data_IF_737976681281
#
_entry.id   IF_737976681281
#
_cell.length_a   1.000
_cell.length_b   1.000
_cell.length_c   1.000
_cell.angle_alpha   90.00
_cell.angle_beta   90.00
_cell.angle_gamma   90.00
#
_symmetry.space_group_name_H-M   'P 1'
#
loop_
_entity.id
_entity.type
_entity.pdbx_description
1 polymer ?
#
# COMPACT_ATOMS: atom_id res chain seq x y z
N UNK A 1 -1.94 17.28 16.59
CA UNK A 1 -2.46 17.44 17.89
C UNK A 1 -3.98 18.20 17.81
N UNK A 2 -4.34 18.99 17.13
CA UNK A 2 -5.36 20.25 17.64
C UNK A 2 -6.54 19.40 16.60
N UNK A 3 -6.25 18.54 15.37
CA UNK A 3 -7.47 18.21 15.00
C UNK A 3 -8.83 17.42 14.96
N UNK A 4 -8.43 16.42 16.29
CA UNK A 4 -9.16 15.74 17.08
C UNK A 4 -10.43 16.65 17.80
N UNK A 5 -9.47 18.06 18.47
CA UNK A 5 -11.09 19.19 19.28
C UNK A 5 -11.06 19.88 18.30
N UNK A 6 -10.94 20.35 16.85
CA UNK A 6 -11.38 21.18 15.90
C UNK A 6 -12.84 20.92 15.40
N UNK A 7 -13.50 19.86 15.63
CA UNK A 7 -15.21 19.28 15.13
C UNK A 7 -14.90 19.48 13.17
N UNK A 8 -15.94 19.97 12.85
CA UNK A 8 -16.02 20.81 11.11
C UNK A 8 -15.25 21.81 10.89
N UNK A 9 -14.36 21.06 10.17
CA UNK A 9 -13.06 22.43 9.80
C UNK A 9 -13.71 23.02 8.19
N UNK A 10 -13.74 24.10 8.06
CA UNK A 10 -14.02 24.84 6.79
C UNK A 10 -12.70 25.05 6.14
N UNK A 11 -12.30 25.18 4.75
CA UNK A 11 -11.39 26.12 4.84
C UNK A 11 -11.93 27.23 3.75
N UNK A 12 -11.57 28.02 3.49
CA UNK A 12 -11.80 29.74 2.85
C UNK A 12 -10.79 30.01 2.21
N UNK A 13 -10.28 30.43 1.07
CA UNK A 13 -9.99 31.05 0.13
C UNK A 13 -9.55 32.28 0.91
N UNK A 14 -8.15 32.61 1.03
CA UNK A 14 -7.16 33.50 1.45
C UNK A 14 -6.86 34.82 0.09
N UNK A 15 -6.41 34.03 -0.91
CA UNK A 15 -5.97 34.57 -1.45
C UNK A 15 -4.65 34.60 -1.83
N UNK A 16 -4.28 33.33 -0.86
CA UNK A 16 -2.63 32.89 -1.65
C UNK A 16 -2.46 32.33 -2.64
N UNK A 17 -1.34 33.09 -3.12
CA UNK A 17 -0.69 32.89 -4.19
C UNK A 17 -0.16 31.40 -4.95
N UNK A 18 -0.82 30.42 -5.76
CA UNK A 18 -0.55 29.35 -6.04
C UNK A 18 0.93 29.25 -5.80
N UNK A 19 1.46 30.06 -6.55
CA UNK A 19 3.32 29.69 -6.48
C UNK A 19 3.58 29.58 -5.44
N UNK A 20 3.15 30.43 -4.18
CA UNK A 20 3.62 30.46 -2.59
C UNK A 20 3.17 28.35 -2.06
N UNK A 21 1.91 28.19 -2.79
CA UNK A 21 1.70 26.64 -2.22
C UNK A 21 2.05 25.80 -2.64
N UNK A 22 2.61 26.22 -4.06
CA UNK A 22 3.73 25.13 -4.95
C UNK A 22 4.62 25.00 -4.48
N UNK A 23 5.21 26.20 -3.48
CA UNK A 23 6.68 25.81 -2.80
C UNK A 23 6.96 25.47 -1.47
N UNK A 24 5.80 24.48 -0.99
CA UNK A 24 5.22 24.24 0.07
C UNK A 24 6.28 22.35 0.16
N UNK A 25 7.28 22.32 0.99
CA UNK A 25 7.80 20.87 0.58
C UNK A 25 6.98 19.81 1.47
N UNK A 26 6.02 20.15 1.45
CA UNK A 26 4.59 19.20 2.14
C UNK A 26 3.86 19.38 1.33
N UNK A 27 3.00 18.19 1.18
CA UNK A 27 1.90 18.38 -0.14
C UNK A 27 0.67 17.06 0.57
N UNK A 28 -0.49 17.25 0.91
CA UNK A 28 -1.52 16.79 1.31
C UNK A 28 -1.87 15.88 0.24
N UNK A 29 -2.18 14.53 -0.04
CA UNK A 29 -2.69 14.00 -1.04
C UNK A 29 -4.65 14.37 -1.13
N UNK A 30 -4.84 14.28 -2.58
CA UNK A 30 -6.76 15.35 -2.38
C UNK A 30 -6.80 14.40 -3.11
N UNK A 31 -8.59 13.70 -3.24
CA UNK A 31 -9.21 13.26 -3.86
C UNK A 31 -8.62 13.60 -5.35
N UNK A 32 -8.47 14.94 -5.76
CA UNK A 32 -8.41 15.55 -7.11
C UNK A 32 -6.66 15.31 -8.11
N UNK A 33 -6.26 15.31 -6.83
CA UNK A 33 -4.57 14.31 -7.37
C UNK A 33 -4.72 13.05 -7.64
N UNK A 34 -5.66 12.56 -6.25
CA UNK A 34 -5.96 10.87 -6.99
C UNK A 34 -6.63 10.84 -8.24
N UNK A 35 -7.20 11.73 -8.75
CA UNK A 35 -8.33 11.51 -9.79
C UNK A 35 -7.06 11.42 -11.45
N UNK A 36 -6.29 12.55 -11.11
CA UNK A 36 -5.32 12.62 -11.85
C UNK A 36 -4.17 11.61 -12.40
N UNK A 37 -3.84 11.13 -11.66
CA UNK A 37 -3.03 9.99 -11.56
C UNK A 37 -3.90 8.20 -11.49
N UNK A 38 -5.13 8.36 -11.67
CA UNK A 38 -5.69 7.21 -11.47
C UNK A 38 -7.08 7.40 -12.52
N UNK A 39 -6.18 6.85 -13.66
CA UNK A 39 -7.54 7.21 -15.20
C UNK A 39 -8.44 6.14 -14.83
N UNK A 40 -9.61 6.48 -14.81
CA UNK A 40 -10.99 5.53 -15.12
C UNK A 40 -10.87 3.94 -16.06
N UNK A 41 -11.01 3.03 -15.44
CA UNK A 41 -10.36 1.88 -16.34
C UNK A 41 -11.99 1.55 -17.52
N UNK A 42 -12.96 1.99 -17.52
CA UNK A 42 -13.88 2.49 -19.07
C UNK A 42 -13.45 2.95 -19.45
N UNK A 43 -12.66 3.20 -19.96
CA UNK A 43 -11.84 4.57 -21.03
C UNK A 43 -11.61 3.35 -22.43
N UNK A 44 -11.24 2.13 -21.71
CA UNK A 44 -10.55 1.22 -23.19
C UNK A 44 -11.69 -0.20 -22.93
N UNK A 45 -12.30 -0.36 -23.46
CA UNK A 45 -13.67 -1.69 -23.69
C UNK A 45 -12.76 -2.45 -24.37
N UNK A 46 -12.00 -2.53 -25.15
CA UNK A 46 -11.10 -4.07 -25.81
C UNK A 46 -9.80 -4.07 -24.95
N UNK A 47 -9.37 -3.59 -23.71
CA UNK A 47 -8.41 -4.00 -22.50
C UNK A 47 -8.74 -5.50 -22.02
N UNK A 48 -7.67 -6.33 -22.34
CA UNK A 48 -7.54 -7.36 -21.38
C UNK A 48 -7.42 -7.27 -20.40
N UNK A 49 -7.18 -8.54 -19.70
CA UNK A 49 -6.44 -8.73 -18.06
C UNK A 49 -5.00 -8.19 -17.97
N UNK A 50 -4.32 -8.92 -19.33
CA UNK A 50 -2.76 -8.14 -19.06
C UNK A 50 -2.46 -6.70 -19.25
N UNK A 51 -3.73 -6.09 -19.73
CA UNK A 51 -3.15 -4.19 -19.83
C UNK A 51 -3.43 -3.79 -18.57
N UNK A 52 -3.73 -4.50 -17.29
CA UNK A 52 -4.21 -4.29 -15.75
C UNK A 52 -3.42 -4.13 -15.48
N UNK A 53 -1.91 -5.11 -15.62
CA UNK A 53 -1.11 -5.38 -14.90
C UNK A 53 -0.98 -6.73 -14.46
N UNK A 54 0.32 -7.29 -14.34
CA UNK A 54 0.70 -8.38 -13.76
C UNK A 54 1.19 -8.93 -11.95
N UNK A 55 0.39 -8.74 -10.95
CA UNK A 55 1.37 -8.86 -9.81
C UNK A 55 1.67 -9.79 -9.18
N UNK A 56 3.25 -10.45 -8.58
CA UNK A 56 3.33 -11.11 -8.00
C UNK A 56 3.31 -10.69 -5.91
N UNK A 57 2.44 -11.95 -5.65
CA UNK A 57 2.10 -11.56 -4.32
C UNK A 57 3.23 -12.41 -3.11
N UNK A 58 3.94 -12.31 -2.32
CA UNK A 58 4.78 -13.42 -1.88
C UNK A 58 4.60 -13.32 -0.27
N UNK A 59 3.49 -13.80 0.26
CA UNK A 59 2.88 -13.54 1.36
C UNK A 59 2.35 -14.97 2.07
N UNK A 60 2.14 -15.02 3.22
CA UNK A 60 1.29 -16.44 4.03
C UNK A 60 1.92 -17.48 4.51
N UNK A 61 2.16 -18.07 5.38
CA UNK A 61 2.57 -18.77 5.82
C UNK A 61 1.58 -20.11 6.74
N UNK A 62 1.96 -21.37 7.21
CA UNK A 62 0.30 -22.04 7.53
C UNK A 62 -0.38 -21.35 8.81
N UNK A 63 0.70 -20.74 9.32
CA UNK A 63 -0.28 -19.88 10.30
C UNK A 63 -1.12 -18.73 10.05
N UNK A 64 -0.74 -17.78 9.14
CA UNK A 64 -1.30 -17.08 8.14
C UNK A 64 -1.49 -16.68 6.78
N UNK A 65 -2.43 -18.15 6.19
CA UNK A 65 -3.00 -17.85 5.04
C UNK A 65 -3.55 -16.53 4.35
N UNK A 66 -4.51 -16.05 5.63
CA UNK A 66 -5.41 -14.96 5.55
C UNK A 66 -4.78 -13.78 5.02
N UNK A 67 -3.15 -13.39 5.83
CA UNK A 67 -2.60 -12.51 5.41
C UNK A 67 -2.50 -12.22 3.49
N UNK A 68 -1.81 -13.43 2.86
CA UNK A 68 -1.76 -13.51 1.27
C UNK A 68 -2.90 -13.32 0.78
N UNK A 69 -4.18 -13.70 1.30
CA UNK A 69 -5.57 -13.96 0.82
C UNK A 69 -6.32 -12.33 0.85
N UNK A 70 -5.95 -11.56 1.91
CA UNK A 70 -6.47 -9.95 2.33
C UNK A 70 -5.53 -9.35 0.80
N UNK A 71 -3.96 -9.66 0.93
CA UNK A 71 -3.27 -8.59 -0.21
C UNK A 71 -3.35 -9.12 -1.92
N UNK A 72 -4.15 -10.69 -1.99
CA UNK A 72 -4.51 -10.77 -3.59
C UNK A 72 -5.77 -10.43 -3.82
N UNK A 73 -6.73 -10.05 -2.43
CA UNK A 73 -8.08 -9.95 -2.75
C UNK A 73 -8.11 -7.87 -2.36
N UNK A 74 -7.69 -7.44 -2.23
CA UNK A 74 -7.51 -6.14 -2.23
C UNK A 74 -6.35 -5.51 -3.68
N UNK A 75 -5.79 -6.51 -4.20
CA UNK A 75 -4.92 -6.32 -5.15
C UNK A 75 -6.11 -6.17 -6.56
N UNK A 76 -6.69 -7.59 -6.52
CA UNK A 76 -7.71 -7.70 -7.37
C UNK A 76 -9.05 -6.63 -7.50
N UNK A 77 -9.08 -6.37 -6.38
CA UNK A 77 -10.43 -4.57 -6.06
C UNK A 77 -9.66 -3.23 -6.36
N UNK A 78 -8.97 -3.84 -6.27
CA UNK A 78 -7.79 -2.63 -6.90
C UNK A 78 -7.01 -2.23 -8.04
N UNK A 79 -7.75 -3.60 -9.01
CA UNK A 79 -7.91 -3.10 -10.40
C UNK A 79 -6.71 -3.91 -10.82
N UNK A 80 -5.58 -4.65 -10.24
CA UNK A 80 -5.00 -5.84 -11.19
C UNK A 80 -5.54 -6.70 -12.20
N UNK A 81 -5.24 -6.87 -13.14
CA UNK A 81 -5.93 -7.74 -13.61
C UNK A 81 -5.72 -9.52 -14.18
N UNK A 82 -4.19 -9.47 -13.36
CA UNK A 82 -3.70 -10.76 -12.74
C UNK A 82 -2.96 -10.86 -11.52
N UNK A 83 -2.88 -11.84 -10.76
CA UNK A 83 -2.30 -11.64 -9.40
C UNK A 83 -2.10 -13.43 -9.04
N UNK A 84 -0.88 -12.94 -9.01
CA UNK A 84 0.37 -14.40 -8.70
C UNK A 84 0.34 -14.62 -7.51
N UNK A 85 0.26 -15.68 -6.25
CA UNK A 85 0.25 -15.73 -5.67
C UNK A 85 1.57 -16.91 -4.73
N UNK A 86 2.66 -16.43 -4.65
CA UNK A 86 3.50 -17.44 -3.87
C UNK A 86 3.71 -18.13 -2.39
N UNK A 87 3.28 -19.03 -2.51
CA UNK A 87 2.61 -20.09 -1.22
C UNK A 87 2.72 -21.06 -1.42
N UNK A 88 3.61 -21.97 -0.18
CA UNK A 88 3.73 -23.40 -0.01
C UNK A 88 2.87 -24.11 0.98
N UNK A 89 3.42 -25.24 1.16
CA UNK A 89 2.89 -25.97 2.24
C UNK A 89 1.55 -26.19 2.34
N UNK A 90 0.83 -26.49 3.95
CA UNK A 90 -0.47 -26.73 3.76
C UNK A 90 -1.27 -25.08 3.67
N UNK A 91 -0.91 -24.04 3.95
CA UNK A 91 -1.36 -22.62 3.37
C UNK A 91 -2.09 -22.65 2.09
N UNK A 92 -1.47 -23.33 0.98
CA UNK A 92 -1.97 -23.16 -0.06
C UNK A 92 -3.31 -23.44 -0.25
N UNK A 93 -3.72 -24.82 0.65
CA UNK A 93 -4.83 -24.87 0.40
C UNK A 93 -5.75 -24.53 0.55
N UNK A 94 -5.70 -24.00 2.13
CA UNK A 94 -6.42 -22.50 2.98
C UNK A 94 -6.80 -21.56 2.01
N UNK A 95 -5.83 -21.19 0.89
CA UNK A 95 -5.72 -19.91 0.50
C UNK A 95 -6.56 -20.04 -0.94
N UNK A 96 -6.34 -21.11 -1.25
CA UNK A 96 -7.47 -21.64 -2.57
C UNK A 96 -8.83 -21.70 -1.95
N UNK A 97 -9.37 -22.12 -0.91
CA UNK A 97 -11.02 -21.72 -0.38
C UNK A 97 -11.06 -19.89 -0.08
N UNK A 98 -10.33 -19.03 -0.14
CA UNK A 98 -10.20 -18.05 0.44
C UNK A 98 -10.26 -16.75 -0.65
N UNK A 99 -9.93 -17.33 -2.03
CA UNK A 99 -9.62 -16.47 -3.06
C UNK A 99 -9.18 -17.68 -4.04
N UNK A 100 -10.17 -18.06 -5.15
CA UNK A 100 -9.58 -18.60 -5.99
C UNK A 100 -9.60 -18.26 -7.56
N UNK A 101 -9.70 -16.78 -7.71
CA UNK A 101 -9.10 -15.85 -8.38
C UNK A 101 -7.70 -15.71 -8.74
N UNK A 102 -7.19 -15.82 -7.74
CA UNK A 102 -5.56 -15.35 -7.95
C UNK A 102 -5.00 -17.28 -8.61
N UNK A 103 -4.23 -16.70 -8.89
CA UNK A 103 -3.24 -17.89 -9.33
C UNK A 103 -1.82 -18.38 -8.77
N UNK A 104 -2.56 -19.22 -8.11
CA UNK A 104 -1.47 -20.40 -7.08
C UNK A 104 0.35 -20.50 -8.12
N UNK A 105 1.30 -19.91 -7.27
CA UNK A 105 2.64 -20.47 -7.65
C UNK A 105 3.58 -21.30 -6.17
N UNK A 106 4.55 -21.74 -6.21
CA UNK A 106 5.39 -22.74 -5.55
C UNK A 106 6.24 -21.40 -5.85
N UNK A 107 6.81 -21.28 -4.13
CA UNK A 107 7.99 -20.25 -4.23
C UNK A 107 9.12 -20.60 -5.07
N UNK A 108 9.49 -21.70 -5.47
CA UNK A 108 10.00 -22.36 -6.15
C UNK A 108 10.24 -21.34 -7.54
N UNK A 109 8.85 -20.98 -8.10
CA UNK A 109 8.64 -20.54 -9.26
C UNK A 109 8.89 -19.02 -9.23
N UNK A 110 9.25 -18.36 -8.39
CA UNK A 110 9.80 -16.75 -8.37
C UNK A 110 10.44 -16.49 -9.12
N UNK A 111 11.15 -16.99 -9.54
CA UNK A 111 12.52 -16.21 -10.42
C UNK A 111 12.25 -17.00 -11.77
N UNK A 112 11.46 -17.72 -11.86
CA UNK A 112 10.29 -17.45 -13.64
C UNK A 112 9.38 -16.05 -13.46
N UNK A 113 8.34 -16.38 -12.90
CA UNK A 113 7.17 -15.08 -12.51
C UNK A 113 8.02 -13.96 -12.33
N UNK A 114 9.67 -13.67 -11.86
CA UNK A 114 9.65 -12.34 -12.14
C UNK A 114 10.36 -11.85 -13.30
N UNK A 115 9.90 -12.64 -14.78
CA UNK A 115 10.41 -12.42 -15.90
C UNK A 115 8.77 -12.16 -16.57
N UNK A 116 7.81 -12.46 -16.05
CA UNK A 116 6.19 -12.60 -15.97
C UNK A 116 4.83 -10.99 -15.34
N UNK A 117 5.48 -10.41 -14.80
CA UNK A 117 5.15 -10.20 -13.91
C UNK A 117 5.62 -8.49 -14.02
N UNK A 118 4.48 -7.71 -13.24
CA UNK A 118 5.17 -5.89 -13.83
C UNK A 118 5.49 -5.32 -12.20
N UNK A 119 5.29 -6.32 -10.73
CA UNK A 119 5.00 -5.53 -9.83
C UNK A 119 5.52 -7.05 -8.70
N UNK A 120 6.15 -6.69 -7.83
CA UNK A 120 6.02 -7.33 -6.66
C UNK A 120 4.98 -6.99 -5.36
N UNK A 121 4.88 -8.21 -4.39
CA UNK A 121 4.36 -7.25 -2.49
C UNK A 121 4.73 -8.63 -2.06
N UNK A 122 5.59 -8.42 -1.10
CA UNK A 122 6.05 -9.05 -0.18
C UNK A 122 6.60 -8.72 1.08
N UNK A 123 5.68 -9.68 2.34
CA UNK A 123 6.18 -9.72 3.84
C UNK A 123 4.78 -10.11 4.31
N UNK A 124 3.62 -9.84 4.22
CA UNK A 124 2.52 -9.98 4.63
C UNK A 124 2.22 -11.45 5.19
N UNK A 125 2.28 -11.48 6.50
CA UNK A 125 2.60 -12.85 6.95
C UNK A 125 3.61 -13.94 6.60
N UNK A 126 4.63 -13.69 6.06
CA UNK A 126 5.91 -14.78 5.68
C UNK A 126 5.95 -15.44 6.94
N UNK A 127 6.21 -14.77 8.10
CA UNK A 127 6.77 -15.05 8.94
C UNK A 127 8.50 -14.51 9.54
N UNK A 128 9.16 -14.55 10.37
CA UNK A 128 10.32 -14.06 10.64
C UNK A 128 11.43 -14.79 10.65
N UNK A 129 11.39 -16.09 10.18
CA UNK A 129 12.63 -17.42 10.05
C UNK A 129 13.30 -16.55 8.93
N UNK A 130 14.62 -17.26 9.52
CA UNK A 130 15.78 -16.77 8.68
C UNK A 130 16.01 -17.20 6.80
N UNK A 131 14.95 -18.07 6.48
CA UNK A 131 14.90 -18.32 5.34
C UNK A 131 13.77 -17.13 4.74
N UNK A 132 12.94 -16.48 5.66
CA UNK A 132 11.75 -15.33 5.10
C UNK A 132 13.06 -14.18 4.87
N UNK A 133 13.99 -13.61 5.87
CA UNK A 133 14.74 -12.47 5.11
C UNK A 133 15.86 -13.13 3.83
N UNK A 134 16.25 -14.48 3.55
CA UNK A 134 16.89 -14.94 2.78
C UNK A 134 15.87 -14.22 1.75
N UNK A 135 15.02 -14.97 1.37
CA UNK A 135 14.00 -14.81 0.26
C UNK A 135 13.94 -13.28 0.03
N UNK A 136 13.25 -12.52 1.22
CA UNK A 136 12.72 -11.06 0.59
C UNK A 136 14.10 -10.72 0.28
N UNK A 137 15.91 -10.98 0.71
CA UNK A 137 16.82 -10.05 0.15
C UNK A 137 17.09 -10.52 -1.14
N UNK A 138 16.74 -11.52 -1.47
CA UNK A 138 17.15 -12.54 -3.05
C UNK A 138 16.24 -11.76 -4.05
N UNK A 139 15.11 -11.48 -3.36
CA UNK A 139 14.47 -11.02 -4.56
C UNK A 139 14.24 -9.70 -4.90
N UNK A 140 14.46 -8.88 -3.67
CA UNK A 140 15.14 -7.47 -4.38
C UNK A 140 16.32 -7.01 -4.73
N UNK A 141 17.63 -8.32 -5.13
CA UNK A 141 18.63 -8.09 -5.68
C UNK A 141 18.36 -8.55 -6.92
N UNK A 142 17.45 -9.43 -7.05
CA UNK A 142 17.40 -10.40 -8.68
C UNK A 142 16.47 -9.67 -9.51
N UNK A 143 15.72 -8.62 -8.97
CA UNK A 143 14.44 -8.10 -10.15
C UNK A 143 14.86 -6.51 -9.75
N UNK A 144 14.34 -5.85 -10.92
CA UNK A 144 14.18 -4.20 -11.29
C UNK A 144 12.83 -3.93 -11.00
N UNK A 145 11.64 -4.87 -10.91
CA UNK A 145 10.40 -4.29 -10.68
C UNK A 145 10.39 -3.92 -9.85
N UNK A 146 9.06 -2.79 -9.35
CA UNK A 146 8.71 -2.46 -8.65
C UNK A 146 8.38 -2.58 -7.42
N UNK A 147 8.64 -3.00 -6.05
CA UNK A 147 8.22 -3.92 -4.92
C UNK A 147 7.71 -2.84 -4.06
N UNK A 148 6.92 -3.43 -3.05
CA UNK A 148 6.26 -3.38 -2.00
C UNK A 148 6.33 -3.97 -1.27
N UNK A 149 7.20 -3.80 -0.14
CA UNK A 149 7.54 -4.61 1.45
C UNK A 149 6.75 -4.20 2.54
N UNK A 150 6.41 -5.21 3.02
CA UNK A 150 5.43 -4.83 4.34
C UNK A 150 5.20 -6.05 5.78
N UNK A 151 5.24 -5.40 6.26
CA UNK A 151 5.15 -6.53 7.97
C UNK A 151 6.76 -7.67 7.87
N UNK A 152 6.46 -8.77 8.02
CA UNK A 152 7.82 -9.55 8.45
C UNK A 152 8.66 -9.17 7.30
N UNK A 153 8.15 -8.91 5.82
CA UNK A 153 9.54 -8.59 4.84
C UNK A 153 10.62 -7.00 5.13
N UNK A 154 9.32 -6.54 5.70
CA UNK A 154 10.95 -5.77 6.29
C UNK A 154 12.28 -5.47 7.04
N UNK A 155 11.92 -7.03 7.65
CA UNK A 155 12.88 -7.25 8.42
C UNK A 155 14.51 -8.11 7.64
N UNK A 156 14.11 -8.27 6.35
CA UNK A 156 14.89 -8.81 4.95
C UNK A 156 15.16 -7.40 4.09
N UNK A 157 15.13 -6.61 4.35
CA UNK A 157 15.59 -4.99 3.49
C UNK A 157 16.48 -4.92 2.88
N UNK A 158 17.01 -4.97 1.72
CA UNK A 158 18.12 -5.04 0.93
C UNK A 158 17.98 -4.05 -0.22
N UNK A 159 18.89 -2.85 -0.30
CA UNK A 159 19.11 -2.14 -1.28
C UNK A 159 18.40 -2.02 -2.86
N UNK A 160 17.28 -1.51 -3.39
CA UNK A 160 16.40 -1.49 -4.26
C UNK A 160 15.79 -0.42 -5.06
N UNK A 161 15.90 0.34 -6.00
CA UNK A 161 16.00 1.34 -7.03
C UNK A 161 14.27 1.76 -6.85
N UNK A 162 13.49 0.81 -6.60
CA UNK A 162 11.92 1.12 -6.90
C UNK A 162 11.32 0.45 -5.66
N UNK A 163 11.69 0.72 -4.73
CA UNK A 163 11.28 0.49 -3.43
C UNK A 163 10.54 1.39 -2.78
N UNK A 164 8.75 0.29 -2.29
CA UNK A 164 8.31 1.15 -1.28
C UNK A 164 8.23 0.30 0.12
N UNK A 165 8.37 1.08 1.08
CA UNK A 165 7.74 0.14 2.56
C UNK A 165 6.80 1.21 3.16
N UNK A 166 5.89 0.06 4.09
CA UNK A 166 5.05 0.16 4.40
C UNK A 166 4.86 0.35 5.97
N UNK A 167 5.59 0.27 7.10
CA UNK A 167 5.55 0.31 8.68
C UNK A 167 4.76 0.70 9.40
N UNK A 168 4.64 -0.07 10.41
CA UNK A 168 3.73 0.51 11.36
C UNK A 168 4.66 1.58 12.25
N UNK A 169 4.54 2.06 13.31
CA UNK A 169 5.55 2.94 14.44
C UNK A 169 6.04 1.21 15.03
N UNK A 170 5.51 0.29 15.24
CA UNK A 170 6.51 -0.26 16.12
C UNK A 170 7.52 -1.40 14.93
N UNK A 171 7.17 -1.59 13.65
CA UNK A 171 8.44 -1.45 12.67
C UNK A 171 9.01 -0.67 12.09
N UNK A 172 8.88 1.07 12.48
CA UNK A 172 9.82 1.70 11.78
C UNK A 172 10.43 1.37 13.16
N UNK A 173 10.39 1.84 14.27
CA UNK A 173 11.20 1.89 15.63
C UNK A 173 12.23 0.26 15.61
N UNK A 174 11.59 -0.84 14.92
CA UNK A 174 12.94 -1.77 14.87
C UNK A 174 13.62 -1.35 13.42
N UNK A 175 13.13 -0.49 12.46
CA UNK A 175 14.24 -0.21 11.08
C UNK A 175 14.89 1.07 11.56
N UNK A 176 14.60 1.77 12.78
CA UNK A 176 15.28 2.95 13.11
C UNK A 176 16.45 2.57 13.96
N UNK A 177 16.11 1.24 15.00
CA UNK A 177 16.77 1.44 16.43
C UNK A 177 16.72 1.75 17.27
N UNK A 178 15.24 2.52 17.08
CA UNK A 178 14.33 3.54 18.06
C UNK A 178 13.44 2.80 18.94
N UNK A 179 12.52 3.58 19.97
CA UNK A 179 11.34 3.12 20.48
C UNK A 179 10.15 3.50 19.56
N UNK A 180 8.74 2.64 19.81
CA UNK A 180 7.58 3.15 19.06
C UNK A 180 7.14 4.16 19.75
N UNK A 181 7.64 4.90 20.99
CA UNK A 181 7.43 6.23 21.47
C UNK A 181 7.77 7.44 20.85
N UNK A 182 8.80 7.15 20.77
CA UNK A 182 9.57 8.61 19.72
C UNK A 182 9.43 8.33 18.09
N UNK A 183 9.63 7.57 18.00
CA UNK A 183 8.46 7.48 16.40
C UNK A 183 7.58 7.85 16.14
N UNK A 184 6.57 8.25 17.17
CA UNK A 184 5.11 8.69 17.48
C UNK A 184 5.29 10.11 18.14
N UNK A 185 6.29 10.64 18.47
CA UNK A 185 6.48 11.68 19.14
C UNK A 185 7.06 12.09 17.88
N UNK A 186 7.67 11.74 16.78
CA UNK A 186 8.50 12.56 15.39
C UNK A 186 8.34 11.93 14.31
N UNK A 187 7.41 11.60 14.14
CA UNK A 187 6.80 11.11 12.84
C UNK A 187 7.60 11.35 11.73
N UNK A 188 7.31 12.64 11.60
CA UNK A 188 7.81 13.28 10.26
C UNK A 188 8.82 13.18 10.10
N UNK A 189 9.92 13.18 11.15
CA UNK A 189 11.84 13.27 10.82
C UNK A 189 11.54 11.43 10.88
N UNK A 190 10.74 10.71 11.38
CA UNK A 190 11.12 9.64 11.23
C UNK A 190 10.96 8.63 9.92
N UNK A 191 9.89 9.02 9.46
CA UNK A 191 9.74 8.49 7.63
C UNK A 191 10.24 9.16 6.85
N UNK A 192 10.82 10.42 7.13
CA UNK A 192 12.16 11.10 6.31
C UNK A 192 13.23 9.78 6.57
N UNK A 193 14.00 9.83 7.72
CA UNK A 193 15.10 8.88 7.94
C UNK A 193 14.45 7.38 7.21
N UNK A 194 13.40 6.88 7.10
CA UNK A 194 13.37 5.72 6.73
C UNK A 194 13.53 5.83 5.18
N UNK A 195 12.65 6.38 4.72
CA UNK A 195 13.22 6.44 2.94
C UNK A 195 14.36 7.31 2.81
N UNK A 196 15.30 7.86 3.34
CA UNK A 196 16.99 8.42 3.08
C UNK A 196 17.99 7.08 3.55
N UNK A 197 17.75 6.20 5.04
CA UNK A 197 18.23 4.84 5.45
C UNK A 197 18.06 3.69 4.09
N UNK A 198 16.85 3.34 3.65
CA UNK A 198 16.89 2.67 2.55
C UNK A 198 16.71 2.87 1.11
N UNK A 199 16.83 4.23 0.92
CA UNK A 199 16.71 4.53 -0.34
C UNK A 199 15.00 4.32 -1.08
N UNK A 200 14.24 4.76 -0.41
CA UNK A 200 12.82 3.72 -0.75
C UNK A 200 11.66 5.12 -0.77
N UNK A 201 10.41 4.92 -1.27
CA UNK A 201 9.29 5.51 -0.65
C UNK A 201 8.78 5.00 0.39
N UNK A 202 9.01 5.67 1.41
CA UNK A 202 8.94 5.02 2.79
C UNK A 202 7.18 5.52 3.13
N UNK A 203 6.11 4.90 3.28
CA UNK A 203 4.65 4.82 4.29
C UNK A 203 4.93 4.82 6.03
N UNK A 204 4.85 5.53 6.78
CA UNK A 204 4.47 4.77 7.90
C UNK A 204 2.70 5.38 8.22
N UNK A 205 2.55 3.98 8.78
CA UNK A 205 1.01 3.88 9.12
C UNK A 205 0.84 4.65 10.56
N UNK A 206 -1.05 4.64 10.47
CA UNK A 206 -1.23 5.45 11.84
C UNK A 206 -1.98 6.31 11.41
N UNK A 207 -3.03 6.82 12.45
CA UNK A 207 -3.47 8.44 12.10
C UNK A 207 -2.40 9.31 11.65
N UNK A 208 -3.39 9.48 10.07
CA UNK A 208 -3.01 10.94 9.62
C UNK A 208 -1.36 9.98 8.78
N UNK A 209 -1.82 8.89 7.87
CA UNK A 209 -0.62 8.26 7.48
C UNK A 209 0.37 9.23 6.57
N UNK A 210 1.98 9.06 6.55
CA UNK A 210 2.60 10.00 6.27
C UNK A 210 3.29 9.05 4.79
N UNK A 211 4.15 9.88 4.01
CA UNK A 211 4.92 9.27 2.79
C UNK A 211 5.74 10.55 2.48
N UNK A 212 7.13 9.48 2.56
CA UNK A 212 8.55 10.60 2.35
C UNK A 212 9.17 9.64 1.18
N UNK A 213 9.52 10.43 0.86
CA UNK A 213 10.53 10.12 -0.38
C UNK A 213 11.44 11.63 -1.40
N UNK A 214 13.05 11.04 -1.32
CA UNK A 214 13.98 12.24 -1.31
C UNK A 214 14.09 13.80 -1.22
N UNK A 215 13.83 14.48 0.14
CA UNK A 215 13.27 15.76 1.12
C UNK A 215 11.96 15.57 1.06
N UNK A 216 10.79 15.36 0.12
CA UNK A 216 9.63 15.58 -0.19
C UNK A 216 9.04 14.69 1.38
N UNK A 217 8.11 15.58 1.82
CA UNK A 217 6.68 15.06 2.27
C UNK A 217 5.23 15.13 2.16
N UNK A 218 4.66 13.56 2.34
CA UNK A 218 3.30 13.79 2.18
C UNK A 218 2.38 13.36 3.07
N UNK A 219 0.97 14.10 2.85
CA UNK A 219 0.02 13.81 4.03
C UNK A 219 -1.30 13.21 3.83
N UNK A 220 -1.59 11.49 4.05
CA UNK A 220 -2.56 11.29 3.63
C UNK A 220 -3.85 11.54 4.71
N UNK A 221 -5.05 12.81 4.70
CA UNK A 221 -5.86 12.94 6.11
C UNK A 221 -7.07 11.93 6.16
N UNK A 222 -7.47 11.33 5.04
CA UNK A 222 -8.56 10.42 5.10
C UNK A 222 -8.39 9.12 6.07
N UNK A 223 -9.29 8.27 6.17
CA UNK A 223 -8.98 7.53 6.98
C UNK A 223 -9.74 7.80 8.41
N UNK A 224 -10.12 6.50 8.67
CA UNK A 224 -11.31 5.75 10.21
C UNK A 224 -10.87 5.44 10.85
N UNK A 225 -11.81 5.29 12.03
CA UNK A 225 -11.15 3.89 12.97
C UNK A 225 -11.90 2.78 12.65
N UNK A 226 -12.35 2.54 11.30
CA UNK A 226 -12.55 0.97 11.70
C UNK A 226 -11.54 0.49 10.54
N UNK A 227 -10.09 1.25 9.88
CA UNK A 227 -8.88 0.61 9.83
C UNK A 227 -7.89 0.55 10.92
N UNK A 228 -8.28 0.76 11.86
CA UNK A 228 -7.39 -0.72 13.11
C UNK A 228 -8.04 -1.66 13.51
N UNK A 229 -7.86 -2.67 12.39
CA UNK A 229 -8.62 -3.71 12.39
C UNK A 229 -6.83 -4.57 12.04
N UNK A 230 -7.14 -5.98 12.39
CA UNK A 230 -6.10 -6.75 11.97
C UNK A 230 -6.28 -7.17 10.25
N UNK A 231 -5.27 -7.27 9.56
CA UNK A 231 -5.14 -7.19 8.05
C UNK A 231 -5.42 -6.25 7.45
N UNK A 232 -5.96 -4.94 8.16
CA UNK A 232 -5.93 -4.12 7.45
C UNK A 232 -4.79 -3.35 6.88
N UNK A 233 -3.27 -3.53 6.70
CA UNK A 233 -2.13 -3.59 6.37
C UNK A 233 -2.17 -4.41 4.53
N UNK A 234 -2.56 -5.89 5.41
CA UNK A 234 -2.30 -6.62 4.19
C UNK A 234 -3.31 -6.15 2.84
N UNK A 235 -4.35 -5.48 3.11
CA UNK A 235 -4.66 -4.39 2.11
C UNK A 235 -4.25 -3.08 1.45
N UNK A 236 -3.76 -2.98 2.34
CA UNK A 236 -2.63 -1.44 1.69
C UNK A 236 -1.71 -2.32 0.97
N UNK A 237 -1.18 -3.06 1.34
CA UNK A 237 -0.03 -3.88 0.58
C UNK A 237 -0.83 -4.54 -0.45
N UNK A 238 -1.18 -4.92 -0.89
CA UNK A 238 -1.73 -5.26 -1.91
C UNK A 238 -2.65 -4.25 -2.85
N UNK A 239 -3.19 -3.33 -2.65
CA UNK A 239 -3.76 -1.86 -3.36
C UNK A 239 -2.35 -1.63 -3.88
N UNK A 240 -1.62 -1.32 -3.28
CA UNK A 240 -0.20 -0.44 -3.56
C UNK A 240 0.47 -1.46 -4.74
N UNK A 241 0.13 -2.89 -4.30
CA UNK A 241 0.95 -3.69 -5.44
C UNK A 241 -0.13 -3.92 -6.78
N UNK A 242 -0.74 -3.55 -6.62
CA UNK A 242 -2.08 -3.82 -7.63
C UNK A 242 -1.70 -1.87 -8.76
N UNK A 243 -1.64 -0.84 -8.11
CA UNK A 243 -1.26 0.07 -8.29
C UNK A 243 0.10 0.12 -9.03
N UNK A 244 1.47 -0.38 -8.59
CA UNK A 244 2.75 -0.55 -9.08
C UNK A 244 2.53 -1.33 -10.41
N UNK A 245 1.89 -2.46 -10.46
CA UNK A 245 1.17 -3.45 -11.61
C UNK A 245 1.09 -3.01 -12.70
N UNK A 246 -0.02 -1.83 -12.23
CA UNK A 246 -0.75 -0.96 -13.44
C UNK A 246 0.50 -0.23 -13.86
N UNK A 247 1.25 0.05 -13.27
CA UNK A 247 2.58 0.99 -14.13
C UNK A 247 2.72 2.60 -13.36
N UNK A 248 2.19 2.72 -12.03
CA UNK A 248 2.46 3.91 -11.52
C UNK A 248 3.41 3.87 -10.96
N UNK A 249 4.52 4.94 -11.00
CA UNK A 249 5.54 5.20 -9.91
C UNK A 249 5.35 4.89 -8.60
N UNK A 250 6.46 4.13 -7.84
CA UNK A 250 6.36 3.76 -6.49
C UNK A 250 6.00 4.93 -5.67
N UNK A 251 6.01 6.30 -5.72
CA UNK A 251 5.44 7.33 -5.43
C UNK A 251 3.99 7.48 -5.32
N UNK A 252 3.76 7.50 -6.79
CA UNK A 252 2.28 7.76 -7.13
C UNK A 252 1.37 6.16 -6.46
N UNK A 253 2.02 4.77 -6.83
CA UNK A 253 1.32 3.88 -6.38
C UNK A 253 1.56 3.85 -4.77
N UNK A 254 2.06 5.05 -4.08
CA UNK A 254 1.87 5.11 -2.32
C UNK A 254 0.69 6.02 -2.18
N UNK A 255 1.22 7.06 -3.17
CA UNK A 255 -0.01 7.79 -2.32
C UNK A 255 -1.53 7.48 -2.61
N UNK A 256 -1.86 6.67 -3.84
CA UNK A 256 -3.01 6.57 -4.41
C UNK A 256 -3.90 5.18 -3.59
N UNK A 257 -2.90 4.24 -3.02
CA UNK A 257 -3.05 3.66 -2.63
C UNK A 257 -3.62 3.98 -1.03
N UNK A 258 -2.43 4.81 -0.40
CA UNK A 258 -3.03 5.18 1.16
C UNK A 258 -4.62 5.80 0.92
N UNK A 259 -4.51 7.01 -0.34
CA UNK A 259 -5.72 7.42 0.11
C UNK A 259 -7.52 6.69 -0.55
N UNK A 260 -6.92 5.41 -1.49
CA UNK A 260 -7.76 4.13 -1.90
C UNK A 260 -7.87 3.33 -0.27
N UNK A 261 -7.25 3.21 0.52
CA UNK A 261 -7.15 1.96 1.66
C UNK A 261 -7.73 3.17 2.62
N UNK A 262 -7.55 4.70 2.56
CA UNK A 262 -8.17 5.18 3.67
C UNK A 262 -9.92 6.06 3.47
N UNK A 263 -9.86 5.65 2.19
CA UNK A 263 -11.12 6.41 1.36
C UNK A 263 -12.24 4.46 1.92
N UNK A 264 -11.64 3.87 1.75
CA UNK A 264 -12.59 2.50 1.56
C UNK A 264 -12.85 2.35 3.08
N UNK A 265 -12.06 2.39 4.40
CA UNK A 265 -12.07 2.47 5.73
C UNK A 265 -13.71 3.44 6.25
N UNK A 266 -13.17 4.74 5.56
CA UNK A 266 -14.55 5.66 5.47
C UNK A 266 -16.03 5.34 4.95
N UNK A 267 -15.74 4.56 4.27
CA UNK A 267 -17.04 3.87 3.67
C UNK A 267 -17.26 2.20 4.51
N UNK A 268 -16.87 2.11 5.72
CA UNK A 268 -16.91 0.86 6.47
C UNK A 268 -17.66 1.58 7.90
N UNK A 269 -18.15 0.66 8.45
CA UNK A 269 -18.98 1.03 9.88
C UNK A 269 -17.33 0.62 10.70
N UNK A 270 -17.59 1.01 12.08
CA UNK A 270 -17.01 0.32 13.23
C UNK A 270 -17.33 -1.26 13.34
N UNK A 271 -15.70 -1.73 13.60
CA UNK A 271 -16.09 -3.68 13.75
C UNK A 271 -15.91 -4.36 12.24
N UNK A 272 -16.24 -3.25 11.36
CA UNK A 272 -15.86 -4.04 9.92
C UNK A 272 -14.54 -4.73 9.90
N UNK A 273 -14.36 -5.81 8.98
CA UNK A 273 -13.24 -6.52 8.71
C UNK A 273 -12.81 -6.13 8.10
N UNK A 274 -10.97 -6.51 7.59
CA UNK A 274 -10.11 -6.04 6.56
C UNK A 274 -10.57 -6.63 5.36
N UNK A 275 -11.83 -7.41 5.05
CA UNK A 275 -12.02 -7.93 4.14
C UNK A 275 -13.52 -7.32 3.43
N UNK A 276 -13.85 -6.12 4.92
CA UNK A 276 -14.86 -5.20 4.31
C UNK A 276 -14.05 -4.63 3.59
N UNK A 277 -12.89 -3.55 4.44
CA UNK A 277 -12.47 -2.79 3.92
C UNK A 277 -12.24 -2.87 2.50
N UNK A 278 -11.61 -4.22 2.03
CA UNK A 278 -11.16 -4.97 0.83
C UNK A 278 -12.09 -4.40 -0.34
N UNK A 279 -13.42 -4.86 0.35
CA UNK A 279 -14.28 -4.86 -0.41
C UNK A 279 -15.08 -3.59 -0.78
N UNK A 280 -14.66 -2.55 -0.47
CA UNK A 280 -14.90 -0.96 -0.43
C UNK A 280 -14.03 -0.43 -1.64
N UNK A 281 -12.74 -1.05 -1.79
CA UNK A 281 -11.87 -0.20 -2.32
C UNK A 281 -12.31 -0.11 -3.95
N UNK A 282 -13.28 -0.46 -4.51
CA UNK A 282 -13.88 -0.43 -5.89
C UNK A 282 -14.60 0.98 -5.99
N UNK A 283 -15.14 1.30 -4.72
CA UNK A 283 -16.45 2.36 -4.17
C UNK A 283 -15.39 3.48 -3.88
N UNK A 284 -14.52 3.16 -3.59
CA UNK A 284 -13.57 4.54 -2.88
C UNK A 284 -12.93 4.90 -4.35
N UNK A 285 -12.36 3.89 -5.14
CA UNK A 285 -11.63 4.25 -6.74
C UNK A 285 -12.80 4.85 -7.43
N UNK A 286 -14.06 4.75 -7.45
CA UNK A 286 -14.84 5.47 -8.09
C UNK A 286 -15.55 6.69 -7.85
N UNK A 287 -15.49 6.71 -6.52
CA UNK A 287 -16.01 8.19 -5.76
C UNK A 287 -14.57 9.22 -5.83
N UNK A 288 -13.31 9.58 -6.33
CA UNK A 288 -12.89 10.05 -6.93
C UNK A 288 -13.55 10.81 -8.55
N UNK A 289 -14.08 10.03 -8.55
CA UNK A 289 -14.97 10.72 -10.18
C UNK A 289 -16.14 11.63 -9.77
N UNK A 290 -16.96 11.00 -8.86
CA UNK A 290 -18.83 11.56 -8.50
C UNK A 290 -18.25 12.35 -7.45
N UNK A 291 -17.40 12.89 -6.77
CA UNK A 291 -17.37 13.86 -5.22
C UNK A 291 -17.14 15.55 -6.21
N UNK A 292 -17.34 15.80 -7.24
CA UNK A 292 -17.71 17.09 -8.05
C UNK A 292 -18.55 17.63 -7.36
N UNK A 293 -19.61 17.14 -6.74
CA UNK A 293 -21.00 17.72 -6.66
C UNK A 293 -20.77 18.54 -5.52
N UNK A 294 -19.87 18.28 -4.22
CA UNK A 294 -20.28 19.10 -2.99
C UNK A 294 -19.32 19.73 -2.88
N UNK A 295 -18.43 20.42 -3.71
CA UNK A 295 -17.70 21.26 -3.06
C UNK A 295 -17.40 22.84 -4.16
N UNK A 296 -18.88 22.98 -4.58
CA UNK A 296 -19.35 24.45 -4.40
C UNK A 296 -20.17 25.26 -3.91
#
# INVERSE_FOLDING_TARGET
PGAEYAGKVTRADIGIPKTLLNSLENEVTTADWVRTGLPPRTQNRDANKGAFGRLLIIAGSDNMPGAAALSAMSALRGGCGLVYVAIDGPARTAFSSLLPEAVLASRSEIPELLSRVNAVAIGPGLGRAGETLALVESVLKETKLPVVVDADGLAGLAPHQKLVITPHPGEAAELLGSSTKEVQANREQSVRALSEKYGAVALLKGARTLIATEGQLFYNREGSVALATAGSGDVLTGVIGALLAGGLSPLEATRVGAWLHARAGELCEVGALARDIAGRIPEARSSVYTDRENHL
#
